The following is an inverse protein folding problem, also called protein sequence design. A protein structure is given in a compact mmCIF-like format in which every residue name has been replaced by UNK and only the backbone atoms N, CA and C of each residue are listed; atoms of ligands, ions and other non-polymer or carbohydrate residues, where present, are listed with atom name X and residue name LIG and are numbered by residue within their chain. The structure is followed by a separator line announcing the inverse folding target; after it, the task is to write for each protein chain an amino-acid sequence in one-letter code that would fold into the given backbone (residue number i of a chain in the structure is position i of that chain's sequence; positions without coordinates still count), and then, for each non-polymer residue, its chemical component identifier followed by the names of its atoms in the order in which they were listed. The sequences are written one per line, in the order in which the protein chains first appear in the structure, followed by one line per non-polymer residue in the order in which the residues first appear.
data_IF_661627194570
#
_entry.id   IF_661627194570
#
_cell.length_a   1.000
_cell.length_b   1.000
_cell.length_c   1.000
_cell.angle_alpha   90.00
_cell.angle_beta   90.00
_cell.angle_gamma   90.00
#
_symmetry.space_group_name_H-M   'P 1'
#
loop_
_entity.id
_entity.type
_entity.pdbx_description
1 polymer ?
#
# COMPACT_ATOMS: atom_id res chain seq x y z
N UNK A 1 73.55 12.30 32.85
CA UNK A 1 72.45 11.50 32.89
C UNK A 1 72.95 11.25 31.28
N UNK A 2 73.76 10.24 30.68
CA UNK A 2 74.48 10.11 29.44
C UNK A 2 72.88 10.16 28.04
N UNK A 3 73.05 10.39 27.34
CA UNK A 3 71.82 10.33 26.04
C UNK A 3 71.06 8.65 25.57
N UNK A 4 72.81 8.02 25.89
CA UNK A 4 72.01 6.32 25.71
C UNK A 4 71.38 6.21 26.49
N UNK A 5 70.99 6.40 28.01
CA UNK A 5 70.63 6.02 29.03
C UNK A 5 68.76 6.46 28.76
N UNK A 6 68.60 7.14 27.98
CA UNK A 6 66.92 7.69 27.83
C UNK A 6 66.58 7.24 26.66
N UNK A 7 67.76 6.95 25.44
CA UNK A 7 67.54 5.61 24.23
C UNK A 7 66.69 4.27 24.35
N UNK A 8 67.45 4.15 25.69
CA UNK A 8 67.42 2.89 26.54
C UNK A 8 65.51 2.42 26.87
N UNK A 9 65.13 3.68 27.66
CA UNK A 9 64.26 3.39 28.53
C UNK A 9 62.89 3.98 27.58
N UNK A 10 63.29 4.50 26.19
CA UNK A 10 62.30 4.24 25.35
C UNK A 10 62.24 3.18 24.28
N UNK A 11 63.05 1.96 24.63
CA UNK A 11 62.98 0.39 24.08
C UNK A 11 61.91 -0.38 24.91
N UNK A 12 60.87 0.19 25.92
CA UNK A 12 59.88 -0.70 26.84
C UNK A 12 58.98 -0.56 25.31
N UNK A 13 58.56 -1.47 24.50
CA UNK A 13 57.78 -1.83 23.65
C UNK A 13 56.50 -1.63 24.32
N UNK A 14 55.39 -0.53 23.42
CA UNK A 14 54.45 -0.89 24.65
C UNK A 14 53.66 -1.52 23.49
N UNK A 15 52.97 -2.79 24.24
CA UNK A 15 52.08 -4.10 24.06
C UNK A 15 50.81 -3.00 23.57
N UNK A 16 50.19 -2.50 22.59
CA UNK A 16 49.19 -1.95 22.23
C UNK A 16 48.52 -3.81 22.01
N UNK A 17 47.78 -4.14 23.13
CA UNK A 17 46.36 -4.59 23.07
C UNK A 17 45.77 -4.28 21.98
N UNK A 18 45.49 -4.52 20.88
CA UNK A 18 44.64 -3.99 19.90
C UNK A 18 42.48 -5.19 20.47
N UNK A 19 42.39 -4.24 21.26
CA UNK A 19 41.24 -4.43 21.32
C UNK A 19 40.24 -4.52 20.18
N UNK A 20 39.95 -5.63 19.72
CA UNK A 20 38.79 -5.94 18.55
C UNK A 20 37.49 -5.93 19.33
N UNK A 21 36.34 -5.48 19.21
CA UNK A 21 35.40 -5.85 19.84
C UNK A 21 34.27 -6.82 18.73
N UNK A 22 34.68 -7.88 19.51
CA UNK A 22 33.53 -9.03 18.65
C UNK A 22 32.33 -8.30 18.24
N UNK A 23 32.11 -8.11 17.26
CA UNK A 23 30.40 -7.66 16.95
C UNK A 23 30.26 -9.01 17.10
N UNK A 24 29.53 -9.11 18.22
CA UNK A 24 28.49 -10.65 17.78
C UNK A 24 27.26 -10.22 16.60
N UNK A 25 27.37 -10.38 15.56
CA UNK A 25 26.30 -10.86 14.97
C UNK A 25 25.00 -10.62 15.65
N UNK A 26 24.56 -10.30 16.02
CA UNK A 26 22.90 -10.52 16.38
C UNK A 26 22.20 -11.29 15.17
N UNK A 27 23.02 -12.57 15.08
CA UNK A 27 21.52 -13.17 14.47
C UNK A 27 20.15 -12.37 14.26
N UNK A 28 19.94 -12.00 13.69
CA UNK A 28 18.55 -11.30 13.59
C UNK A 28 17.78 -12.78 13.65
N UNK A 29 16.64 -13.72 14.28
CA UNK A 29 15.87 -14.61 14.15
C UNK A 29 14.63 -13.61 13.57
N UNK A 30 14.72 -13.35 12.48
CA UNK A 30 13.53 -12.85 11.72
C UNK A 30 12.51 -13.70 11.99
N UNK A 31 11.37 -14.10 12.64
CA UNK A 31 10.49 -15.04 12.78
C UNK A 31 10.23 -15.07 10.73
N UNK A 32 10.33 -16.17 10.47
CA UNK A 32 10.06 -16.41 9.37
C UNK A 32 8.95 -16.35 8.60
N UNK A 33 8.13 -15.42 8.50
CA UNK A 33 6.87 -15.29 8.38
C UNK A 33 6.17 -16.57 7.19
N UNK A 34 5.28 -16.83 6.92
CA UNK A 34 4.81 -17.38 6.00
C UNK A 34 5.53 -16.79 4.21
N UNK A 35 5.97 -17.71 3.50
CA UNK A 35 5.96 -17.41 2.02
C UNK A 35 4.97 -17.65 1.50
N UNK A 36 4.91 -16.69 0.34
CA UNK A 36 3.73 -16.44 -0.85
C UNK A 36 3.28 -17.57 -1.36
N UNK A 37 4.04 -18.87 -1.08
CA UNK A 37 3.47 -20.39 -1.31
C UNK A 37 2.82 -20.47 -0.38
N UNK A 38 2.84 -20.75 0.86
CA UNK A 38 2.63 -21.01 2.00
C UNK A 38 0.99 -20.37 2.49
N UNK A 39 0.80 -19.24 2.07
CA UNK A 39 -0.08 -18.16 2.01
C UNK A 39 -1.39 -18.38 1.22
N UNK A 40 -0.75 -18.82 0.34
CA UNK A 40 -1.56 -19.29 -0.99
C UNK A 40 -2.39 -20.40 -0.62
N UNK A 41 -1.36 -21.77 -0.09
CA UNK A 41 -1.84 -22.89 0.16
C UNK A 41 -3.10 -22.92 1.24
N UNK A 42 -2.70 -22.01 2.25
CA UNK A 42 -3.64 -22.01 3.30
C UNK A 42 -4.71 -20.84 2.79
N UNK A 43 -4.68 -20.57 1.80
CA UNK A 43 -6.23 -19.90 1.08
C UNK A 43 -6.48 -18.63 2.59
N UNK A 44 -5.17 -18.02 2.41
CA UNK A 44 -5.49 -16.71 3.54
C UNK A 44 -6.26 -16.04 3.36
N UNK A 45 -6.75 -15.29 1.67
CA UNK A 45 -7.36 -14.04 1.59
C UNK A 45 -8.05 -14.31 0.72
N UNK A 46 -8.76 -15.65 0.58
CA UNK A 46 -10.05 -16.06 -0.01
C UNK A 46 -11.26 -16.18 0.77
N UNK A 47 -12.38 -15.56 0.41
CA UNK A 47 -13.17 -15.43 1.31
C UNK A 47 -14.27 -16.31 0.66
N UNK A 48 -14.76 -17.15 1.90
CA UNK A 48 -15.70 -18.61 1.75
C UNK A 48 -16.74 -17.97 0.94
N UNK A 49 -17.55 -18.68 -0.18
CA UNK A 49 -18.38 -18.18 -0.88
C UNK A 49 -19.61 -17.60 -0.04
N UNK A 50 -20.20 -18.39 1.17
CA UNK A 50 -20.81 -18.16 2.05
C UNK A 50 -20.93 -16.35 2.90
N UNK A 51 -19.83 -16.55 2.49
CA UNK A 51 -19.56 -14.99 3.43
C UNK A 51 -19.43 -13.72 2.17
N UNK A 52 -19.62 -14.26 0.85
CA UNK A 52 -19.40 -13.11 -0.36
C UNK A 52 -20.94 -12.45 -0.70
N UNK A 53 -21.97 -11.85 0.91
CA UNK A 53 -22.84 -11.29 0.29
C UNK A 53 -22.50 -9.96 0.09
N UNK A 54 -23.11 -9.40 -0.49
CA UNK A 54 -22.63 -7.67 -0.63
C UNK A 54 -22.79 -6.95 1.05
N UNK A 55 -24.43 -7.17 1.40
CA UNK A 55 -24.87 -6.70 2.39
C UNK A 55 -24.20 -6.75 3.46
N UNK A 56 -23.42 -7.75 3.13
CA UNK A 56 -21.99 -7.51 5.02
C UNK A 56 -21.11 -6.89 5.13
N UNK A 57 -20.98 -6.17 3.83
CA UNK A 57 -19.72 -5.55 3.51
C UNK A 57 -19.85 -3.70 3.61
N UNK A 58 -21.60 -3.40 3.12
CA UNK A 58 -22.36 -2.35 3.67
C UNK A 58 -21.81 -1.61 4.82
N UNK A 59 -21.24 -2.04 5.97
CA UNK A 59 -20.85 -1.18 7.41
C UNK A 59 -19.70 -0.74 6.97
N UNK A 60 -18.77 -1.64 6.28
CA UNK A 60 -17.26 -1.55 5.79
C UNK A 60 -17.27 0.06 5.29
N UNK A 61 -18.58 -0.02 3.97
CA UNK A 61 -18.79 0.94 3.24
C UNK A 61 -18.62 2.54 3.98
N UNK A 62 -19.97 2.27 5.06
CA UNK A 62 -19.99 3.51 5.98
C UNK A 62 -19.00 3.98 6.71
N UNK A 63 -18.22 3.09 7.28
CA UNK A 63 -17.14 3.12 8.14
C UNK A 63 -15.86 4.22 7.04
N UNK A 64 -15.76 3.87 6.19
CA UNK A 64 -14.90 4.54 4.67
C UNK A 64 -15.38 5.67 4.53
N UNK A 65 -16.62 5.81 4.51
CA UNK A 65 -16.98 7.32 3.93
C UNK A 65 -16.76 7.90 5.57
N UNK A 66 -17.25 7.95 6.48
CA UNK A 66 -16.73 8.12 7.32
C UNK A 66 -14.97 9.07 7.71
N UNK A 67 -14.29 7.98 7.54
CA UNK A 67 -12.88 8.40 7.15
C UNK A 67 -12.53 9.27 6.24
N UNK A 68 -12.91 8.74 5.02
CA UNK A 68 -12.46 10.27 3.81
C UNK A 68 -13.11 11.82 4.63
N UNK A 69 -14.68 11.64 4.99
CA UNK A 69 -14.71 13.11 5.40
C UNK A 69 -13.79 13.31 6.35
N UNK A 70 -13.53 12.54 7.62
CA UNK A 70 -12.74 13.04 8.49
C UNK A 70 -11.12 13.22 8.06
N UNK A 71 -10.75 12.60 7.04
CA UNK A 71 -9.19 12.95 6.44
C UNK A 71 -9.64 14.21 5.37
N UNK A 72 -10.69 14.36 4.77
CA UNK A 72 -10.81 15.57 4.29
C UNK A 72 -11.39 16.95 5.08
N UNK A 73 -11.62 16.55 6.32
CA UNK A 73 -11.97 17.73 6.81
C UNK A 73 -13.47 17.84 6.72
N UNK A 74 -14.16 17.28 6.21
CA UNK A 74 -15.52 17.65 5.93
C UNK A 74 -15.62 18.40 3.85
N UNK A 75 -16.14 17.39 2.87
CA UNK A 75 -15.99 17.49 1.73
C UNK A 75 -17.18 18.96 1.54
N UNK A 76 -16.42 19.98 1.44
CA UNK A 76 -17.54 21.31 1.45
C UNK A 76 -17.07 21.44 -0.22
N UNK A 77 -18.16 22.13 -0.62
CA UNK A 77 -18.07 22.53 -2.20
C UNK A 77 -16.75 23.53 -2.36
N UNK A 78 -16.53 24.39 -1.45
CA UNK A 78 -15.37 25.18 -1.29
C UNK A 78 -13.95 24.85 -1.69
N UNK A 79 -13.90 23.29 -0.90
CA UNK A 79 -12.77 22.43 -1.33
C UNK A 79 -11.74 22.08 -2.49
N UNK A 80 -10.50 22.74 -2.09
CA UNK A 80 -9.76 22.71 -3.67
C UNK A 80 -9.85 21.49 -3.41
N UNK A 81 -9.98 21.12 -4.78
CA UNK A 81 -9.73 19.46 -5.41
C UNK A 81 -8.10 18.84 -5.90
N UNK A 82 -7.42 19.94 -5.56
CA UNK A 82 -6.09 19.54 -5.70
C UNK A 82 -5.67 19.17 -4.39
N UNK A 83 -6.22 19.65 -3.26
CA UNK A 83 -6.07 18.48 -1.98
C UNK A 83 -6.44 17.60 -1.56
N UNK A 84 -7.55 17.58 -2.17
CA UNK A 84 -8.92 16.38 -2.06
C UNK A 84 -7.91 15.02 -2.80
N UNK A 85 -7.18 15.47 -3.84
CA UNK A 85 -6.43 14.26 -4.77
C UNK A 85 -5.18 13.81 -4.15
N UNK A 86 -4.38 14.84 -3.29
CA UNK A 86 -3.46 14.32 -2.72
C UNK A 86 -3.59 13.94 -1.78
N UNK A 87 -4.47 14.07 -1.23
CA UNK A 87 -5.30 13.06 0.50
C UNK A 87 -5.49 11.66 -0.66
N UNK A 88 -6.40 11.31 -1.24
CA UNK A 88 -7.06 10.43 -1.83
C UNK A 88 -5.74 9.57 -2.34
N UNK A 89 -4.84 9.97 -3.02
CA UNK A 89 -3.53 9.45 -3.44
C UNK A 89 -2.89 8.88 -2.48
N UNK A 90 -3.20 8.77 -0.96
CA UNK A 90 -2.41 8.31 -0.15
C UNK A 90 -3.48 7.86 1.41
N UNK A 91 -4.76 7.94 1.06
CA UNK A 91 -5.74 7.08 1.50
C UNK A 91 -5.73 5.88 0.86
N UNK A 92 -6.58 4.72 2.52
CA UNK A 92 -7.04 3.67 1.80
C UNK A 92 -8.34 3.93 1.29
N UNK A 93 -8.28 2.95 0.41
CA UNK A 93 -9.47 2.46 -0.46
C UNK A 93 -10.48 1.25 -0.61
N UNK A 94 -9.89 0.60 0.42
CA UNK A 94 -10.72 -0.42 1.14
C UNK A 94 -12.20 -0.33 2.04
N UNK A 95 -13.56 -0.73 1.24
CA UNK A 95 -14.43 -0.37 1.83
C UNK A 95 -15.05 0.73 0.48
N UNK A 96 -13.95 1.27 -0.12
CA UNK A 96 -14.42 2.23 -1.40
C UNK A 96 -15.45 1.46 -2.29
N UNK A 97 -16.68 2.64 -2.59
CA UNK A 97 -17.61 2.08 -4.23
C UNK A 97 -16.75 2.37 -4.93
N UNK A 98 -16.37 1.58 -6.10
CA UNK A 98 -15.27 1.85 -7.31
C UNK A 98 -16.01 1.25 -8.50
N UNK A 99 -16.21 2.32 -9.16
CA UNK A 99 -17.02 1.39 -11.20
C UNK A 99 -16.22 1.89 -11.90
N UNK A 100 -15.77 0.61 -12.45
CA UNK A 100 -15.08 0.55 -14.04
C UNK A 100 -15.74 1.67 -15.29
N UNK A 101 -14.94 2.76 -15.27
CA UNK A 101 -15.43 4.00 -15.89
C UNK A 101 -15.01 3.72 -17.44
N UNK A 102 -13.85 3.34 -17.83
CA UNK A 102 -13.09 2.95 -18.66
C UNK A 102 -12.20 1.75 -18.70
N UNK A 103 -12.22 1.07 -19.66
CA UNK A 103 -11.51 0.36 -19.52
C UNK A 103 -11.09 -0.53 -21.30
N UNK A 104 -9.77 -0.73 -21.32
CA UNK A 104 -9.39 -1.94 -22.70
C UNK A 104 -9.87 -3.13 -23.05
N UNK A 105 -10.61 -3.63 -22.36
CA UNK A 105 -11.32 -4.96 -22.32
C UNK A 105 -12.72 -4.17 -22.19
N UNK A 106 -13.54 -4.11 -22.99
CA UNK A 106 -15.30 -3.80 -22.83
C UNK A 106 -16.09 -4.44 -21.84
N UNK A 107 -15.63 -5.80 -21.39
CA UNK A 107 -16.60 -6.64 -20.31
C UNK A 107 -16.27 -6.14 -18.97
N UNK A 108 -14.77 -5.26 -18.67
CA UNK A 108 -14.89 -4.94 -17.46
C UNK A 108 -15.68 -3.22 -17.14
N UNK A 109 -16.04 -2.58 -18.31
CA UNK A 109 -17.02 -1.35 -18.49
C UNK A 109 -18.13 -1.67 -17.69
N UNK A 110 -18.15 -0.75 -16.82
CA UNK A 110 -19.89 -0.69 -15.97
C UNK A 110 -19.41 -1.70 -14.75
N UNK A 111 -18.79 -2.28 -14.32
CA UNK A 111 -18.67 -3.16 -13.12
C UNK A 111 -18.78 -2.26 -12.06
N UNK A 112 -19.38 -2.24 -11.36
CA UNK A 112 -19.17 -1.40 -9.70
C UNK A 112 -19.70 -2.21 -8.74
N UNK A 113 -18.74 -2.53 -7.54
CA UNK A 113 -18.63 -2.63 -6.32
C UNK A 113 -18.11 -2.36 -4.86
N UNK A 114 -18.38 -2.82 -4.07
CA UNK A 114 -17.51 -2.75 -2.54
C UNK A 114 -15.59 -2.93 -2.90
N UNK A 115 -14.74 -2.18 -2.98
CA UNK A 115 -13.31 -3.10 -2.86
C UNK A 115 -12.95 -3.40 -1.69
N UNK A 116 -12.91 -4.73 -1.58
CA UNK A 116 -12.59 -5.85 -0.50
C UNK A 116 -10.86 -5.99 -0.05
N UNK A 117 -10.36 -6.08 -1.28
CA UNK A 117 -9.07 -6.54 -1.42
C UNK A 117 -8.10 -5.65 -2.52
N UNK A 118 -7.05 -4.57 -2.08
CA UNK A 118 -5.81 -4.08 -2.74
C UNK A 118 -5.14 -5.26 -3.05
N UNK A 119 -4.23 -5.17 -4.50
CA UNK A 119 -2.83 -6.21 -4.91
C UNK A 119 -2.21 -5.19 -5.70
N UNK A 120 -1.00 -5.73 -5.55
CA UNK A 120 -0.01 -4.67 -6.34
C UNK A 120 -0.69 -4.54 -7.79
N UNK A 121 -1.60 -5.42 -8.70
CA UNK A 121 -1.58 -4.87 -10.19
C UNK A 121 -3.35 -5.49 -9.86
N UNK A 122 -4.09 -5.41 -8.81
CA UNK A 122 -5.27 -6.15 -9.34
C UNK A 122 -6.26 -5.31 -7.97
N UNK A 123 -7.36 -5.19 -7.89
CA UNK A 123 -8.77 -4.52 -7.10
C UNK A 123 -9.55 -6.18 -7.18
N UNK A 124 -9.60 -6.37 -5.88
CA UNK A 124 -11.06 -7.68 -6.15
C UNK A 124 -12.57 -6.96 -5.23
N UNK A 125 -13.50 -6.78 -5.59
CA UNK A 125 -14.39 -6.25 -5.49
C UNK A 125 -15.81 -7.12 -5.73
N UNK A 126 -16.43 -6.88 -4.46
CA UNK A 126 -17.66 -7.68 -4.51
C UNK A 126 -18.91 -6.46 -4.99
N UNK A 127 -19.53 -7.50 -6.07
CA UNK A 127 -20.94 -6.61 -6.99
C UNK A 127 -22.03 -6.93 -5.83
N UNK A 128 -23.15 -6.33 -6.55
CA UNK A 128 -25.02 -5.96 -5.79
C UNK A 128 -25.17 -7.91 -6.29
N UNK A 129 -24.42 -8.49 -6.86
CA UNK A 129 -25.24 -9.56 -7.48
C UNK A 129 -24.25 -10.92 -6.70
N UNK A 130 -23.34 -10.34 -5.08
CA UNK A 130 -22.43 -11.44 -4.13
C UNK A 130 -21.59 -12.04 -5.06
N UNK A 131 -21.05 -11.63 -6.07
CA UNK A 131 -20.24 -12.12 -6.76
C UNK A 131 -19.04 -11.47 -6.54
N UNK A 132 -17.72 -11.93 -5.88
CA UNK A 132 -16.34 -11.42 -6.29
C UNK A 132 -15.85 -11.42 -7.71
N UNK A 133 -15.67 -10.10 -8.00
CA UNK A 133 -14.68 -9.68 -9.41
C UNK A 133 -13.39 -9.03 -9.17
N UNK A 134 -12.61 -10.12 -10.12
CA UNK A 134 -10.92 -9.57 -10.04
C UNK A 134 -10.34 -8.76 -11.63
N UNK A 135 -10.72 -7.04 -10.61
CA UNK A 135 -9.95 -6.27 -12.10
C UNK A 135 -8.62 -6.15 -12.45
N UNK A 136 -8.16 -6.18 -13.35
CA UNK A 136 -6.75 -5.78 -13.15
C UNK A 136 -6.79 -4.52 -13.54
N UNK A 137 -5.77 -3.69 -12.77
CA UNK A 137 -5.89 -2.03 -12.75
C UNK A 137 -4.99 -1.43 -14.27
N UNK A 138 -4.33 -2.40 -14.70
CA UNK A 138 -3.69 -2.00 -15.77
C UNK A 138 -4.45 -2.26 -16.98
N UNK A 139 -4.59 -0.32 -17.54
CA UNK A 139 -5.04 0.06 -18.44
C UNK A 139 -7.21 -0.02 -18.30
N UNK A 140 -7.22 0.45 -16.98
CA UNK A 140 -8.57 0.62 -16.55
C UNK A 140 -8.41 1.82 -15.60
N UNK A 141 -9.67 2.30 -15.93
CA UNK A 141 -10.01 4.01 -14.65
C UNK A 141 -10.67 4.09 -14.20
N UNK A 142 -11.51 3.61 -12.47
CA UNK A 142 -11.75 3.49 -11.66
C UNK A 142 -12.47 4.88 -11.48
N UNK A 143 -13.86 4.98 -11.36
CA UNK A 143 -14.68 5.91 -10.42
C UNK A 143 -15.12 5.87 -9.27
N UNK A 144 -14.41 6.40 -8.04
CA UNK A 144 -14.56 6.46 -6.27
C UNK A 144 -16.04 7.67 -6.02
N UNK A 145 -16.84 7.55 -6.06
CA UNK A 145 -18.16 8.31 -5.25
C UNK A 145 -17.68 8.67 -3.72
N UNK A 146 -17.45 9.99 -3.53
CA UNK A 146 -17.56 10.29 -1.85
C UNK A 146 -18.08 11.63 -1.87
N UNK A 147 -19.28 11.60 -0.77
CA UNK A 147 -20.51 12.88 -0.62
C UNK A 147 -20.22 13.57 -1.93
N UNK A 148 -20.52 13.29 -3.02
CA UNK A 148 -21.07 14.64 -3.99
C UNK A 148 -19.70 14.60 -4.58
N UNK A 149 -18.85 13.83 -4.52
CA UNK A 149 -17.34 14.46 -5.54
C UNK A 149 -17.05 12.74 -5.97
N UNK A 150 -16.90 12.99 -6.95
CA UNK A 150 -16.52 11.62 -8.30
C UNK A 150 -15.26 12.42 -8.79
N UNK A 151 -14.22 11.15 -8.35
CA UNK A 151 -12.69 11.11 -8.29
C UNK A 151 -12.28 10.07 -9.30
N UNK A 152 -11.52 10.14 -10.10
CA UNK A 152 -10.93 9.05 -11.31
C UNK A 152 -10.16 8.80 -10.92
N UNK A 153 -9.29 7.30 -10.85
CA UNK A 153 -8.13 6.76 -10.61
C UNK A 153 -8.02 6.31 -11.45
N UNK A 154 -6.82 6.57 -12.38
CA UNK A 154 -6.40 5.90 -13.82
C UNK A 154 -5.66 4.33 -12.93
N UNK A 155 -6.03 3.31 -13.11
CA UNK A 155 -5.57 2.08 -12.12
C UNK A 155 -3.59 1.77 -12.88
N UNK A 156 -3.25 2.22 -14.29
CA UNK A 156 -2.19 1.96 -14.83
C UNK A 156 -1.06 2.79 -13.91
N UNK A 157 -1.24 4.16 -12.99
CA UNK A 157 -0.53 4.49 -12.11
C UNK A 157 -0.83 4.47 -10.69
N UNK A 158 -2.01 3.39 -10.56
CA UNK A 158 -2.05 2.55 -8.89
C UNK A 158 -1.69 1.36 -8.86
N UNK A 159 -0.58 0.34 -9.32
CA UNK A 159 -0.18 -0.69 -9.54
C UNK A 159 0.64 -0.86 -8.26
N UNK A 160 0.52 -0.13 -6.90
CA UNK A 160 1.03 -0.28 -5.77
C UNK A 160 0.19 -1.10 -4.95
N UNK A 161 0.78 -2.08 -3.92
CA UNK A 161 -0.29 -2.32 -2.87
C UNK A 161 -0.45 -0.91 -1.54
N UNK A 162 -1.52 -0.93 -1.27
CA UNK A 162 -2.35 0.16 -0.16
C UNK A 162 -1.01 0.80 1.09
N UNK A 163 -0.76 -0.66 1.34
CA UNK A 163 0.76 0.16 2.34
C UNK A 163 2.04 0.23 1.48
N UNK A 164 2.28 0.12 0.71
CA UNK A 164 3.34 0.87 -0.40
C UNK A 164 2.84 2.08 -0.67
N UNK A 165 1.84 2.52 -1.38
CA UNK A 165 0.92 3.83 -1.74
C UNK A 165 1.59 4.85 -0.73
N UNK A 166 0.76 4.44 0.35
CA UNK A 166 0.91 5.47 1.45
C UNK A 166 2.36 6.05 1.66
N UNK A 167 3.18 4.84 2.13
CA UNK A 167 4.34 5.24 2.16
C UNK A 167 5.49 5.71 0.94
N UNK A 168 5.04 5.73 0.09
CA UNK A 168 6.11 6.31 -1.46
C UNK A 168 5.41 7.15 -2.25
N UNK A 169 6.69 8.44 -2.03
CA UNK A 169 6.00 9.25 -2.98
C UNK A 169 5.77 9.16 -4.24
N UNK A 170 4.32 9.28 -4.76
CA UNK A 170 3.83 9.32 -6.21
C UNK A 170 5.10 10.26 -7.10
N UNK A 171 5.58 9.89 -8.11
CA UNK A 171 6.19 10.36 -9.16
C UNK A 171 5.28 10.68 -10.33
N UNK A 172 5.11 12.01 -11.04
CA UNK A 172 4.25 12.23 -12.21
C UNK A 172 5.08 11.32 -13.18
N UNK A 173 4.35 10.94 -14.21
CA UNK A 173 5.36 9.75 -15.26
C UNK A 173 4.18 9.48 -16.62
N UNK A 174 4.65 10.28 -17.56
CA UNK A 174 3.99 10.06 -18.73
C UNK A 174 2.48 10.22 -18.86
N UNK A 175 1.97 10.49 -19.94
CA UNK A 175 0.59 10.60 -19.96
C UNK A 175 -0.09 8.67 -20.04
N UNK A 176 -1.00 8.80 -20.59
CA UNK A 176 -1.99 7.67 -20.24
C UNK A 176 -3.32 7.97 -21.57
N UNK A 177 -2.88 7.15 -22.37
CA UNK A 177 -4.00 6.78 -23.07
C UNK A 177 -4.68 5.94 -23.17
N UNK A 178 -6.51 6.05 -23.85
CA UNK A 178 -7.33 5.57 -23.04
C UNK A 178 -8.41 5.40 -23.83
#
# INVERSE_FOLDING_TARGET
MSPRAREDQLQRKAVVLEYFPRRRQKEKKKSRGLSARQRRELKLFDIKPEQQRYELFIPLHELWKQYIRDLCNGLKPDTQPQAVQAKLLKADLHGAVIAVTKSKCPSYVGITGILLQETKHVFKIITKEDRLRVIPKLNCVFSVETDGFVSYIHGSKFQLRASERSAKKFKAKGTIDL
#
